data_IF_500206139261
#
_entry.id   IF_500206139261
#
_cell.length_a   1.000
_cell.length_b   1.000
_cell.length_c   1.000
_cell.angle_alpha   90.00
_cell.angle_beta   90.00
_cell.angle_gamma   90.00
#
_symmetry.space_group_name_H-M   'P 1'
#
loop_
_entity.id
_entity.type
_entity.pdbx_description
1 polymer ?
#
# COMPACT_ATOMS: atom_id res chain seq x y z
N UNK A 1 15.04 10.31 1.38
CA UNK A 1 13.68 10.62 1.40
C UNK A 1 13.32 9.14 2.35
N UNK A 2 12.29 9.25 2.89
CA UNK A 2 11.98 8.51 3.80
C UNK A 2 11.15 7.45 3.36
N UNK A 3 10.78 6.48 2.96
CA UNK A 3 9.73 5.49 2.58
C UNK A 3 8.15 5.63 3.27
N UNK A 4 7.35 6.44 2.77
CA UNK A 4 6.12 6.58 2.48
C UNK A 4 5.23 5.58 3.08
N UNK A 5 6.07 4.00 3.22
CA UNK A 5 4.92 2.75 3.30
C UNK A 5 6.21 1.97 3.87
N UNK A 6 5.71 0.97 4.86
CA UNK A 6 6.12 -0.23 5.50
C UNK A 6 6.59 -1.42 4.19
N UNK A 7 5.33 -1.14 3.44
CA UNK A 7 5.36 -2.00 2.25
C UNK A 7 6.58 -2.51 1.40
N UNK A 8 6.99 -3.46 0.89
CA UNK A 8 8.12 -3.79 -0.15
C UNK A 8 7.72 -3.91 -1.45
N UNK A 9 6.33 -4.47 -1.47
CA UNK A 9 5.41 -4.63 -3.09
C UNK A 9 4.25 -4.04 -3.49
N UNK A 10 4.35 -3.67 -4.44
CA UNK A 10 2.53 -3.58 -5.01
C UNK A 10 1.98 -4.45 -5.20
N UNK A 11 1.26 -4.88 -4.09
CA UNK A 11 0.93 -5.76 -4.12
C UNK A 11 -1.09 -6.00 -4.91
N UNK A 12 -1.39 -4.43 -5.14
CA UNK A 12 -2.68 -4.23 -5.64
C UNK A 12 -2.36 -4.42 -7.30
N UNK A 13 -1.69 -4.85 -7.92
CA UNK A 13 -1.19 -5.68 -9.06
C UNK A 13 -0.60 -6.87 -9.46
N UNK A 14 -0.65 -7.43 -8.02
CA UNK A 14 -0.30 -8.34 -8.23
C UNK A 14 -1.15 -9.46 -8.94
N UNK A 15 -0.04 -10.40 -10.19
CA UNK A 15 -1.29 -11.60 -10.62
C UNK A 15 -0.47 -12.75 -9.80
N UNK A 16 -1.87 -13.05 -9.16
CA UNK A 16 -1.80 -14.30 -8.04
C UNK A 16 -2.18 -15.57 -8.27
N UNK A 17 -2.32 -15.81 -9.75
CA UNK A 17 -2.52 -16.97 -10.45
C UNK A 17 -0.86 -17.34 -10.90
N UNK A 18 -0.31 -16.73 -11.26
CA UNK A 18 0.84 -16.84 -12.17
C UNK A 18 1.70 -17.23 -10.53
N UNK A 19 1.71 -16.44 -9.59
CA UNK A 19 2.32 -16.28 -7.93
C UNK A 19 2.30 -17.79 -7.89
N UNK A 20 1.03 -18.23 -7.65
CA UNK A 20 1.43 -19.77 -7.20
C UNK A 20 1.24 -20.61 -7.69
N UNK A 21 1.39 -20.55 -9.33
CA UNK A 21 1.95 -21.33 -10.21
C UNK A 21 3.79 -21.48 -10.06
N UNK A 22 4.22 -20.03 -9.80
CA UNK A 22 5.82 -20.45 -9.83
C UNK A 22 5.92 -20.47 -8.57
N UNK A 23 5.48 -20.19 -7.06
CA UNK A 23 5.77 -20.78 -6.07
C UNK A 23 5.81 -21.91 -6.13
N UNK A 24 4.46 -22.72 -6.48
CA UNK A 24 4.76 -24.25 -6.56
C UNK A 24 5.56 -24.75 -7.43
N UNK A 25 6.38 -24.23 -8.65
CA UNK A 25 7.24 -24.98 -9.12
C UNK A 25 9.03 -24.62 -8.31
N UNK A 26 8.83 -23.40 -7.77
CA UNK A 26 10.15 -23.43 -6.73
C UNK A 26 10.44 -24.28 -5.90
N UNK A 27 9.30 -24.17 -5.12
CA UNK A 27 8.71 -25.12 -3.60
C UNK A 27 9.25 -26.36 -4.28
N UNK A 28 8.56 -26.88 -4.65
CA UNK A 28 8.96 -28.34 -5.95
C UNK A 28 10.24 -28.45 -6.27
N UNK A 29 10.99 -27.28 -7.23
CA UNK A 29 12.70 -27.46 -7.34
C UNK A 29 13.52 -27.87 -6.26
N UNK A 30 12.79 -26.86 -5.40
CA UNK A 30 13.66 -27.10 -3.93
C UNK A 30 13.02 -28.15 -2.93
N UNK A 31 12.46 -29.08 -3.40
CA UNK A 31 11.76 -30.25 -2.54
C UNK A 31 11.72 -30.30 -1.36
N UNK A 32 11.22 -28.88 -1.06
CA UNK A 32 10.93 -28.75 0.12
C UNK A 32 9.86 -29.28 0.81
N UNK A 33 8.81 -29.90 0.41
CA UNK A 33 7.63 -30.89 1.64
C UNK A 33 8.23 -32.20 1.90
N UNK A 34 9.12 -32.66 0.63
CA UNK A 34 10.10 -33.74 0.70
C UNK A 34 10.64 -33.99 1.70
N UNK A 35 12.08 -32.27 2.10
CA UNK A 35 12.70 -32.70 3.24
C UNK A 35 11.26 -32.21 4.59
N UNK A 36 10.57 -31.81 4.60
CA UNK A 36 9.55 -31.81 5.78
C UNK A 36 9.71 -32.77 6.28
N UNK A 37 8.91 -33.69 5.56
CA UNK A 37 8.54 -34.88 5.75
C UNK A 37 9.28 -35.77 6.79
N UNK A 38 10.45 -35.71 5.43
CA UNK A 38 12.04 -36.99 6.18
C UNK A 38 12.59 -36.21 7.80
N UNK A 39 12.17 -34.94 8.00
CA UNK A 39 12.78 -34.47 9.28
C UNK A 39 12.41 -34.59 10.55
N UNK A 40 13.37 -35.45 11.53
CA UNK A 40 13.09 -36.23 12.69
C UNK A 40 13.11 -35.05 14.14
N UNK A 41 13.99 -34.11 13.29
CA UNK A 41 15.28 -33.02 14.48
C UNK A 41 14.34 -31.66 14.30
N UNK A 42 14.26 -30.84 15.43
CA UNK A 42 13.57 -29.55 15.44
C UNK A 42 14.18 -28.27 14.59
N UNK A 43 15.89 -28.30 14.81
CA UNK A 43 16.68 -27.62 14.31
C UNK A 43 16.76 -28.08 12.66
N UNK A 44 16.38 -29.25 12.03
CA UNK A 44 16.56 -29.17 10.20
C UNK A 44 15.01 -28.40 10.55
N UNK A 45 13.83 -28.70 11.00
CA UNK A 45 12.69 -27.97 10.48
C UNK A 45 12.62 -26.72 10.73
N UNK A 46 13.86 -25.81 11.10
CA UNK A 46 13.92 -24.43 11.37
C UNK A 46 14.68 -24.24 10.19
N UNK A 47 15.36 -25.02 9.51
CA UNK A 47 16.36 -24.97 8.24
C UNK A 47 15.31 -24.98 7.51
N UNK A 48 14.41 -26.31 7.05
CA UNK A 48 13.19 -26.16 6.34
C UNK A 48 12.18 -24.69 6.11
N UNK A 49 11.80 -24.10 7.39
CA UNK A 49 11.39 -22.82 7.39
C UNK A 49 11.82 -21.28 6.71
N UNK A 50 13.55 -21.53 7.07
CA UNK A 50 14.10 -20.72 6.54
C UNK A 50 14.16 -21.19 4.84
N UNK A 51 14.67 -22.21 4.36
CA UNK A 51 14.17 -22.24 3.12
C UNK A 51 13.36 -21.77 2.33
N UNK A 52 11.74 -22.20 3.08
CA UNK A 52 10.42 -21.88 2.93
C UNK A 52 10.22 -20.60 2.39
N UNK A 53 10.77 -19.46 3.50
CA UNK A 53 10.55 -17.96 3.26
C UNK A 53 11.49 -17.59 2.52
N UNK A 54 12.61 -18.34 1.83
CA UNK A 54 13.49 -17.60 1.07
C UNK A 54 13.19 -17.94 -0.22
N UNK A 55 11.88 -19.10 -0.63
CA UNK A 55 11.56 -19.39 -1.83
C UNK A 55 10.18 -18.41 -1.84
N UNK A 56 9.43 -18.04 -1.05
CA UNK A 56 8.40 -16.98 -1.10
C UNK A 56 8.91 -15.94 -1.53
N UNK A 57 10.32 -15.61 -0.75
CA UNK A 57 11.41 -14.02 -0.50
C UNK A 57 11.58 -14.00 -2.63
N UNK A 58 12.10 -14.92 -3.03
CA UNK A 58 12.46 -14.98 -4.75
C UNK A 58 11.32 -14.54 -5.79
N UNK A 59 10.18 -15.52 -5.40
CA UNK A 59 9.31 -15.50 -6.20
C UNK A 59 8.47 -14.24 -5.79
N UNK A 60 8.45 -13.59 -4.82
CA UNK A 60 7.81 -12.08 -4.12
C UNK A 60 8.79 -10.87 -5.13
N UNK A 61 10.34 -11.45 -5.19
CA UNK A 61 10.87 -10.31 -6.23
C UNK A 61 10.57 -10.79 -7.93
N UNK A 62 10.72 -11.63 -8.08
CA UNK A 62 10.66 -11.50 -9.81
C UNK A 62 8.92 -11.28 -9.99
N UNK A 63 7.89 -11.60 -9.27
CA UNK A 63 6.45 -11.14 -10.00
C UNK A 63 6.28 -9.88 -9.48
N UNK A 64 6.50 -9.33 -8.17
CA UNK A 64 6.07 -8.01 -8.20
C UNK A 64 6.82 -7.36 -7.69
N UNK A 65 6.46 -6.00 -8.54
CA UNK A 65 7.57 -4.54 -8.29
C UNK A 65 7.28 -3.51 -7.45
N UNK A 66 8.88 -3.49 -7.07
CA UNK A 66 8.77 -2.59 -5.95
C UNK A 66 8.18 -1.71 -5.77
N UNK A 67 7.89 -1.34 -4.55
CA UNK A 67 7.26 0.31 -4.24
C UNK A 67 8.62 0.87 -4.49
N UNK A 68 8.07 2.54 -4.91
CA UNK A 68 8.90 3.12 -4.89
C UNK A 68 9.99 3.14 -6.22
N UNK A 69 10.06 2.11 -6.79
CA UNK A 69 11.03 2.38 -8.19
C UNK A 69 10.70 3.00 -9.02
N UNK A 70 10.03 4.24 -9.90
CA UNK A 70 9.79 4.82 -10.61
C UNK A 70 10.76 4.39 -11.85
N UNK A 71 9.56 3.33 -12.11
CA UNK A 71 10.55 3.00 -14.12
C UNK A 71 10.19 4.47 -14.86
N UNK A 72 10.74 5.22 -14.86
CA UNK A 72 11.60 5.86 -15.19
C UNK A 72 11.54 5.37 -17.41
N UNK A 73 10.59 5.00 -17.60
CA UNK A 73 10.34 4.84 -19.14
C UNK A 73 11.41 6.18 -19.58
N UNK A 74 12.37 5.96 -20.53
CA UNK A 74 13.31 7.37 -21.17
C UNK A 74 11.49 7.29 -22.38
N UNK A 75 10.72 8.44 -21.33
CA UNK A 75 9.41 9.17 -22.96
C UNK A 75 10.90 9.72 -24.09
N UNK A 76 9.88 9.13 -25.21
CA UNK A 76 10.70 9.22 -26.52
C UNK A 76 10.55 10.91 -26.29
N UNK A 77 11.64 11.78 -26.06
CA UNK A 77 11.86 13.31 -26.48
C UNK A 77 10.12 13.97 -26.92
N UNK A 78 9.32 14.43 -26.00
CA UNK A 78 8.14 14.70 -26.41
C UNK A 78 8.48 16.29 -26.77
N UNK A 79 8.35 16.61 -28.02
CA UNK A 79 8.60 18.02 -28.62
C UNK A 79 7.73 18.63 -27.62
N UNK A 80 8.44 20.15 -27.72
CA UNK A 80 8.15 21.67 -26.92
C UNK A 80 6.67 21.98 -27.03
N UNK A 81 6.33 21.67 -27.82
CA UNK A 81 4.80 21.92 -28.52
C UNK A 81 3.49 21.57 -27.09
N UNK A 82 3.44 20.51 -26.65
CA UNK A 82 2.43 20.30 -25.68
C UNK A 82 2.45 20.95 -24.46
N UNK A 83 3.57 21.82 -24.08
CA UNK A 83 4.17 21.66 -22.99
C UNK A 83 2.95 23.63 -22.31
N UNK A 84 2.81 24.36 -23.59
CA UNK A 84 1.43 24.88 -23.80
C UNK A 84 0.06 25.14 -23.81
N UNK A 85 -0.06 23.66 -24.10
CA UNK A 85 -1.81 23.05 -24.57
C UNK A 85 -2.08 22.75 -22.56
N UNK A 86 -0.68 22.12 -21.58
CA UNK A 86 -1.25 21.92 -20.85
C UNK A 86 -1.80 22.78 -19.47
N UNK A 87 -0.87 24.01 -19.84
CA UNK A 87 -1.16 25.13 -19.09
C UNK A 87 -2.49 25.53 -18.60
N UNK A 88 -3.38 25.92 -20.00
CA UNK A 88 -5.18 25.82 -19.55
C UNK A 88 -5.83 25.15 -19.34
N UNK A 89 -5.33 23.72 -19.24
CA UNK A 89 -6.46 22.80 -18.63
C UNK A 89 -5.93 22.81 -17.06
N UNK A 90 -4.92 23.36 -16.22
CA UNK A 90 -4.60 23.25 -15.31
C UNK A 90 -5.75 24.73 -14.42
N UNK A 91 -6.88 25.12 -15.24
CA UNK A 91 -8.14 25.75 -14.40
C UNK A 91 -8.14 24.82 -13.48
N UNK A 92 -8.12 25.14 -12.14
CA UNK A 92 -8.71 24.36 -11.03
C UNK A 92 -9.96 23.68 -11.15
N UNK A 93 -10.27 22.49 -11.07
CA UNK A 93 -11.28 21.18 -11.21
C UNK A 93 -12.22 21.40 -9.75
N UNK A 94 -13.36 22.66 -9.93
CA UNK A 94 -14.28 23.19 -8.75
C UNK A 94 -15.24 21.82 -9.18
N UNK A 95 -15.52 21.16 -7.95
CA UNK A 95 -16.46 19.75 -7.80
C UNK A 95 -17.82 20.30 -8.33
N UNK A 96 -17.76 19.81 -9.73
CA UNK A 96 -18.76 20.15 -10.21
C UNK A 96 -20.36 19.99 -9.56
N UNK A 97 -20.05 19.17 -8.17
CA UNK A 97 -21.81 19.35 -7.76
C UNK A 97 -21.69 20.07 -6.30
N UNK A 98 -20.90 20.83 -5.81
CA UNK A 98 -21.12 21.68 -4.94
C UNK A 98 -21.55 22.89 -5.13
N UNK A 99 -22.82 23.10 -5.13
CA UNK A 99 -23.44 24.02 -5.09
C UNK A 99 -22.88 25.37 -3.84
N UNK A 100 -22.83 26.75 -4.37
CA UNK A 100 -22.73 27.90 -3.87
C UNK A 100 -23.04 27.52 -2.19
N UNK A 101 -24.71 27.70 -2.17
CA UNK A 101 -24.80 27.47 -0.85
C UNK A 101 -24.13 26.59 0.02
N UNK A 102 -24.15 25.60 -0.39
CA UNK A 102 -23.49 24.23 0.32
C UNK A 102 -21.86 24.52 0.68
N UNK A 103 -21.44 25.51 0.13
CA UNK A 103 -19.80 25.81 0.53
C UNK A 103 -19.58 26.99 1.67
N UNK A 104 -21.43 27.95 1.39
CA UNK A 104 -21.19 28.63 2.41
C UNK A 104 -21.66 27.62 4.02
N UNK A 105 -22.59 26.60 3.78
CA UNK A 105 -23.22 25.71 4.93
C UNK A 105 -21.58 25.24 5.33
N UNK A 106 -21.05 24.68 4.69
CA UNK A 106 -19.79 24.07 5.05
C UNK A 106 -18.65 24.55 5.63
N UNK A 107 -18.37 26.07 5.59
CA UNK A 107 -18.01 27.16 6.49
C UNK A 107 -18.43 27.35 7.38
N UNK A 108 -19.25 27.93 7.40
CA UNK A 108 -20.34 28.18 8.74
C UNK A 108 -20.28 26.58 9.84
N UNK A 109 -20.50 25.77 9.65
CA UNK A 109 -20.42 24.66 10.21
C UNK A 109 -19.06 23.77 10.95
N UNK A 110 -18.13 24.29 9.78
CA UNK A 110 -17.03 23.78 10.61
C UNK A 110 -16.44 24.29 11.60
N UNK A 111 -16.59 25.74 12.38
CA UNK A 111 -16.73 26.13 13.83
C UNK A 111 -17.01 25.81 14.78
N UNK A 112 -18.66 25.60 14.15
CA UNK A 112 -19.21 24.36 15.73
C UNK A 112 -18.80 22.98 15.76
N UNK A 113 -18.46 22.34 14.76
CA UNK A 113 -17.95 21.18 14.71
C UNK A 113 -16.90 20.70 15.62
N UNK A 114 -15.88 21.60 15.34
CA UNK A 114 -14.52 22.14 16.06
C UNK A 114 -14.65 22.30 17.37
N UNK A 115 -15.34 23.41 18.02
CA UNK A 115 -15.91 23.13 19.80
C UNK A 115 -16.10 22.05 19.95
N UNK A 116 -17.07 21.33 19.40
CA UNK A 116 -17.84 20.09 20.20
C UNK A 116 -16.65 19.11 20.28
N UNK A 117 -15.67 19.01 19.08
CA UNK A 117 -14.61 17.89 18.95
C UNK A 117 -13.64 18.10 20.56
N UNK A 118 -13.54 19.47 20.46
CA UNK A 118 -12.43 19.76 21.58
C UNK A 118 -13.30 19.27 22.78
N UNK A 119 -14.19 19.83 23.08
CA UNK A 119 -14.91 19.86 23.95
C UNK A 119 -15.14 17.86 24.43
N UNK A 120 -15.63 17.12 23.34
CA UNK A 120 -15.67 16.11 23.95
C UNK A 120 -14.47 14.89 23.70
N UNK A 121 -12.98 15.64 23.33
CA UNK A 121 -11.78 15.13 23.57
C UNK A 121 -11.42 15.46 24.84
N UNK A 122 -11.57 16.47 25.36
CA UNK A 122 -11.63 17.13 26.74
C UNK A 122 -12.59 16.28 28.07
N UNK A 123 -13.47 16.12 27.50
CA UNK A 123 -13.99 14.81 28.52
C UNK A 123 -13.73 13.87 28.48
N UNK A 124 -13.55 13.38 26.85
CA UNK A 124 -12.89 11.90 27.14
C UNK A 124 -11.32 11.55 27.88
N UNK A 125 -10.84 13.06 28.07
CA UNK A 125 -9.63 12.47 28.70
C UNK A 125 -9.83 12.85 30.39
N UNK A 126 -10.80 13.32 30.95
CA UNK A 126 -11.11 13.09 32.25
C UNK A 126 -11.98 12.22 32.68
N UNK A 127 -12.73 11.69 31.72
CA UNK A 127 -13.71 10.62 32.04
C UNK A 127 -12.73 9.22 32.14
N UNK A 128 -12.74 8.85 33.34
CA UNK A 128 -11.52 7.38 33.77
C UNK A 128 -12.52 6.87 32.87
N UNK A 129 -11.60 5.23 32.74
CA UNK A 129 -12.56 3.90 32.33
C UNK A 129 -13.63 3.37 33.28
N UNK A 130 -13.68 3.91 34.33
CA UNK A 130 -14.41 2.92 35.70
C UNK A 130 -15.79 2.86 35.68
N UNK A 131 -16.86 3.76 35.14
CA UNK A 131 -17.56 3.28 34.71
C UNK A 131 -18.68 2.21 33.83
N UNK A 132 -18.00 1.29 33.41
CA UNK A 132 -18.27 0.64 32.39
C UNK A 132 -17.60 -0.74 32.83
#
# INVERSE_FOLDING_TARGET
MEPITTRRYNTNKADWTEFCLQLRNTLQKYGIAEKVERTKRPEDLEANSREYIAAIQEVCEEIFPKIGQRKTKANPLVDSGTKRLKKTSCAKEENPQRSPHEKKAVIEDYPTAKTIYTQKAEIAQTESWKEY
#
